data_IF_991272383660
#
_entry.id   IF_991272383660
#
_cell.length_a   1.000
_cell.length_b   1.000
_cell.length_c   1.000
_cell.angle_alpha   90.00
_cell.angle_beta   90.00
_cell.angle_gamma   90.00
#
_symmetry.space_group_name_H-M   'P 1'
#
loop_
_entity.id
_entity.type
_entity.pdbx_description
1 polymer ?
#
# COMPACT_ATOMS: atom_id res chain seq x y z
N UNK A 1 -28.18 0.11 -12.01
CA UNK A 1 -26.73 -0.43 -11.87
C UNK A 1 -25.73 0.56 -11.21
N UNK A 2 -25.84 1.26 -10.00
CA UNK A 2 -24.75 2.31 -10.04
C UNK A 2 -23.43 1.31 -9.93
N UNK A 3 -22.77 2.06 -11.44
CA UNK A 3 -21.31 1.57 -12.12
C UNK A 3 -20.18 0.67 -11.36
N UNK A 4 -20.41 0.48 -9.86
CA UNK A 4 -18.90 0.16 -9.52
C UNK A 4 -19.50 -1.23 -8.78
N UNK A 5 -18.92 -2.57 -9.33
CA UNK A 5 -19.04 -3.60 -8.40
C UNK A 5 -18.47 -3.69 -7.25
N UNK A 6 -18.92 -3.80 -5.94
CA UNK A 6 -17.59 -3.50 -4.57
C UNK A 6 -16.72 -4.76 -4.67
N UNK A 7 -17.36 -6.14 -5.43
CA UNK A 7 -15.81 -6.94 -5.66
C UNK A 7 -14.51 -6.57 -6.45
N UNK A 8 -14.93 -5.84 -7.39
CA UNK A 8 -13.68 -4.90 -8.37
C UNK A 8 -13.05 -4.20 -7.64
N UNK A 9 -13.27 -3.26 -6.95
CA UNK A 9 -12.77 -2.60 -5.33
C UNK A 9 -12.37 -3.24 -4.65
N UNK A 10 -12.70 -4.81 -3.63
CA UNK A 10 -11.83 -5.83 -3.32
C UNK A 10 -11.27 -6.19 -3.95
N UNK A 11 -10.95 -6.56 -5.34
CA UNK A 11 -9.99 -7.62 -6.14
C UNK A 11 -8.86 -6.09 -6.19
N UNK A 12 -9.15 -5.14 -6.50
CA UNK A 12 -7.82 -3.97 -6.74
C UNK A 12 -7.92 -4.15 -5.47
N UNK A 13 -8.08 -3.78 -4.44
CA UNK A 13 -7.42 -3.50 -3.06
C UNK A 13 -6.19 -4.31 -2.78
N UNK A 14 -6.38 -5.62 -3.22
CA UNK A 14 -5.32 -6.83 -2.79
C UNK A 14 -4.31 -6.29 -3.52
N UNK A 15 -4.04 -5.59 -4.68
CA UNK A 15 -3.01 -5.51 -5.85
C UNK A 15 -2.12 -3.96 -4.92
N UNK A 16 -3.16 -3.18 -4.23
CA UNK A 16 -2.24 -1.97 -3.45
C UNK A 16 -1.73 -2.96 -2.63
N UNK A 17 -2.34 -3.72 -1.90
CA UNK A 17 -1.76 -4.70 -0.39
C UNK A 17 -0.25 -5.09 -1.03
N UNK A 18 -0.57 -6.29 -1.96
CA UNK A 18 0.64 -6.42 -2.32
C UNK A 18 1.91 -5.32 -2.97
N UNK A 19 1.47 -4.19 -3.57
CA UNK A 19 2.36 -3.40 -3.75
C UNK A 19 3.14 -3.17 -2.15
N UNK A 20 2.01 -2.49 -1.53
CA UNK A 20 2.60 -2.32 -0.05
C UNK A 20 3.66 -2.80 0.42
N UNK A 21 3.16 -3.99 0.38
CA UNK A 21 4.47 -5.34 0.97
C UNK A 21 5.54 -5.36 0.20
N UNK A 22 5.76 -5.10 -0.78
CA UNK A 22 6.88 -5.32 -1.90
C UNK A 22 8.03 -4.15 -1.06
N UNK A 23 7.23 -2.89 -1.48
CA UNK A 23 7.37 -1.68 -0.91
C UNK A 23 8.26 -1.70 0.59
N UNK A 24 7.92 -2.42 1.38
CA UNK A 24 8.22 -2.25 2.49
C UNK A 24 9.01 -3.32 3.04
N UNK A 25 9.20 -4.41 2.66
CA UNK A 25 10.14 -5.36 1.83
C UNK A 25 11.52 -4.82 1.11
N UNK A 26 11.56 -3.94 -0.03
CA UNK A 26 12.05 -2.97 -0.31
C UNK A 26 13.02 -2.20 0.46
N UNK A 27 12.27 -1.42 1.19
CA UNK A 27 12.65 -0.60 2.35
C UNK A 27 13.53 -1.17 3.33
N UNK A 28 13.10 -2.47 3.72
CA UNK A 28 13.87 -3.59 4.89
C UNK A 28 15.45 -3.75 4.07
N UNK A 29 15.01 -4.36 2.85
CA UNK A 29 16.24 -4.49 2.46
C UNK A 29 17.57 -3.73 1.58
N UNK A 30 16.42 -2.56 1.42
CA UNK A 30 17.63 -1.47 1.19
C UNK A 30 18.35 -0.66 2.50
N UNK A 31 17.69 -1.09 4.07
CA UNK A 31 18.14 -0.41 4.73
C UNK A 31 19.82 -1.03 5.50
N UNK A 32 19.19 -2.54 4.84
CA UNK A 32 20.56 -3.83 5.55
C UNK A 32 22.06 -3.61 4.53
N UNK A 33 21.80 -2.27 3.85
CA UNK A 33 22.82 -1.64 2.80
C UNK A 33 23.75 -1.26 4.10
N UNK A 34 24.49 -1.90 4.19
CA UNK A 34 25.97 -1.32 5.21
C UNK A 34 26.54 -1.42 4.25
N UNK A 35 28.33 -0.83 4.09
CA UNK A 35 29.18 -0.87 3.60
C UNK A 35 30.33 -0.64 4.85
N UNK A 36 31.13 -1.44 5.57
CA UNK A 36 32.04 -1.36 6.21
C UNK A 36 33.43 -0.55 5.03
N UNK A 37 33.64 0.34 5.61
CA UNK A 37 35.24 0.90 4.93
C UNK A 37 36.18 0.60 5.12
N UNK A 38 36.64 -0.51 6.17
CA UNK A 38 37.68 -1.38 6.48
C UNK A 38 37.22 -2.47 5.87
N UNK A 39 36.92 -3.03 5.18
CA UNK A 39 36.43 -4.08 3.88
C UNK A 39 37.24 -3.40 2.66
N UNK A 40 36.93 -1.95 2.60
CA UNK A 40 37.63 -1.33 1.35
C UNK A 40 39.10 -1.51 0.81
N UNK A 41 39.42 -1.88 2.31
CA UNK A 41 41.03 -1.49 2.14
C UNK A 41 41.37 -0.26 2.44
N UNK A 42 42.77 -0.01 1.60
CA UNK A 42 43.52 1.21 1.79
C UNK A 42 43.16 2.09 0.37
N UNK A 43 41.68 2.52 0.12
CA UNK A 43 41.29 3.16 -0.76
C UNK A 43 41.22 5.02 -0.16
N UNK A 44 41.87 5.68 -0.98
CA UNK A 44 41.49 7.11 -0.68
C UNK A 44 40.13 7.09 -0.39
N UNK A 45 39.14 7.76 0.24
CA UNK A 45 37.87 7.70 0.45
C UNK A 45 37.18 7.07 0.78
N UNK A 46 37.41 5.65 1.03
CA UNK A 46 36.86 4.34 1.13
C UNK A 46 35.94 4.97 2.64
N UNK A 47 36.08 6.13 3.51
CA UNK A 47 35.42 6.35 4.53
C UNK A 47 33.86 7.29 3.80
N UNK A 48 34.32 8.17 2.87
CA UNK A 48 33.75 9.31 2.29
C UNK A 48 32.58 8.20 1.82
N UNK A 49 32.88 7.33 0.87
CA UNK A 49 32.00 6.61 -0.21
C UNK A 49 30.89 5.47 0.91
N UNK A 50 31.51 5.22 1.93
CA UNK A 50 30.83 3.95 3.07
C UNK A 50 29.32 4.78 3.50
N UNK A 51 29.90 6.05 3.79
CA UNK A 51 28.64 7.23 4.11
C UNK A 51 28.07 7.26 3.32
N UNK A 52 28.22 7.90 1.97
CA UNK A 52 27.56 8.02 0.80
C UNK A 52 26.31 6.83 0.64
N UNK A 53 27.15 5.48 0.51
CA UNK A 53 26.18 4.39 0.56
C UNK A 53 25.03 4.38 1.79
N UNK A 54 25.48 4.50 3.07
CA UNK A 54 24.66 4.49 4.27
C UNK A 54 23.37 5.76 3.77
N UNK A 55 24.41 6.91 3.47
CA UNK A 55 23.02 7.93 3.30
C UNK A 55 21.96 7.55 2.11
N UNK A 56 22.37 7.38 0.75
CA UNK A 56 21.79 6.67 -0.13
C UNK A 56 20.43 5.79 0.63
N UNK A 57 20.97 4.61 1.05
CA UNK A 57 20.66 3.62 1.43
C UNK A 57 19.18 3.91 2.73
N UNK A 58 19.61 4.67 3.48
CA UNK A 58 18.65 5.60 5.07
C UNK A 58 17.21 6.60 3.88
N UNK A 59 17.75 7.07 3.04
CA UNK A 59 16.64 8.12 2.12
C UNK A 59 15.80 6.88 1.26
N UNK A 60 16.43 6.44 0.88
CA UNK A 60 15.50 5.87 -0.53
C UNK A 60 14.98 4.38 0.41
N UNK A 61 14.84 4.17 1.59
CA UNK A 61 14.36 3.02 2.72
C UNK A 61 13.23 4.20 3.22
N UNK A 62 13.50 5.04 3.70
CA UNK A 62 12.45 6.37 3.79
C UNK A 62 11.54 6.62 2.59
N UNK A 63 11.84 6.57 1.77
CA UNK A 63 11.00 6.87 0.35
C UNK A 63 9.98 5.30 0.11
N UNK A 64 10.62 4.30 -0.03
CA UNK A 64 9.92 3.06 0.16
C UNK A 64 8.81 2.43 1.04
N UNK A 65 9.43 2.85 2.15
CA UNK A 65 8.40 2.93 3.61
C UNK A 65 7.16 4.16 3.25
N UNK A 66 7.54 5.09 3.06
CA UNK A 66 6.35 6.10 2.68
C UNK A 66 5.43 5.49 1.23
N UNK A 67 5.87 5.20 0.83
CA UNK A 67 5.75 4.63 -0.45
C UNK A 67 4.82 2.83 0.14
N UNK A 68 4.74 2.30 0.30
CA UNK A 68 4.13 1.17 1.25
C UNK A 68 3.05 1.95 2.16
N UNK A 69 3.08 2.81 2.99
CA UNK A 69 2.31 3.72 3.71
C UNK A 69 1.25 4.38 2.50
N UNK A 70 1.01 4.57 1.85
CA UNK A 70 0.20 5.36 0.43
C UNK A 70 -0.17 4.45 -0.20
N UNK A 71 0.25 3.06 -0.69
CA UNK A 71 -0.11 2.09 -0.92
C UNK A 71 -1.47 1.50 -0.10
N UNK A 72 -0.83 1.11 0.98
CA UNK A 72 -1.91 0.66 1.58
C UNK A 72 -2.81 0.87 2.20
N UNK A 73 -3.24 3.31 2.62
CA UNK A 73 -3.99 3.79 2.76
C UNK A 73 -5.02 3.97 0.80
N UNK A 74 -4.39 3.71 -0.08
CA UNK A 74 -5.43 3.89 -1.16
C UNK A 74 -5.61 2.17 -1.13
N UNK A 75 -5.26 0.82 -0.72
CA UNK A 75 -5.75 -0.12 -0.66
C UNK A 75 -6.77 -0.12 0.73
N UNK A 76 -6.76 0.89 1.69
CA UNK A 76 -8.10 0.82 2.28
C UNK A 76 -8.77 1.25 2.36
N UNK A 77 -8.94 2.80 1.25
CA UNK A 77 -9.34 3.80 0.63
C UNK A 77 -10.65 2.74 0.03
N UNK A 78 -10.31 1.87 -0.98
CA UNK A 78 -11.04 0.67 -2.15
C UNK A 78 -11.79 0.08 -1.51
N UNK A 79 -11.28 -0.42 -0.14
CA UNK A 79 -12.66 -1.30 0.98
C UNK A 79 -13.40 -0.53 1.80
N UNK A 80 -13.04 0.17 1.84
CA UNK A 80 -14.04 1.31 2.42
C UNK A 80 -15.19 1.49 1.78
N UNK A 81 -14.83 2.27 0.48
CA UNK A 81 -15.93 2.42 -0.79
C UNK A 81 -16.18 1.06 -1.28
N UNK A 82 -16.06 -0.35 -1.16
CA UNK A 82 -16.53 -0.78 -1.71
C UNK A 82 -18.00 -1.20 -0.56
N UNK A 83 -17.55 -1.50 1.05
CA UNK A 83 -18.62 -1.47 1.82
C UNK A 83 -19.60 -0.05 1.83
N UNK A 84 -19.17 0.56 1.57
CA UNK A 84 -20.29 2.38 1.14
C UNK A 84 -21.59 1.19 -0.28
N UNK A 85 -21.04 0.88 -0.96
CA UNK A 85 -21.82 0.33 -2.07
C UNK A 85 -22.28 -0.41 -1.70
N UNK A 86 -21.97 -1.56 -0.65
CA UNK A 86 -22.93 -2.48 -0.30
C UNK A 86 -24.19 -2.54 0.82
N UNK A 87 -23.70 -1.48 1.15
CA UNK A 87 -24.91 -1.28 2.50
C UNK A 87 -26.01 0.05 1.70
N UNK A 88 -25.66 1.03 0.97
CA UNK A 88 -26.62 1.62 -0.28
C UNK A 88 -27.58 0.66 -0.89
N UNK A 89 -26.93 -0.54 -1.56
CA UNK A 89 -27.43 -1.52 -2.31
C UNK A 89 -28.50 -2.14 -1.25
N UNK A 90 -28.08 -2.88 -0.23
CA UNK A 90 -28.73 -3.32 0.83
C UNK A 90 -29.75 -2.72 1.46
N UNK A 91 -29.71 -1.07 1.34
CA UNK A 91 -30.63 0.13 1.99
C UNK A 91 -31.50 0.00 0.76
N UNK A 92 -31.44 -0.67 -0.13
CA UNK A 92 -32.02 -0.54 -1.21
C UNK A 92 -33.07 -1.33 -1.28
N UNK A 93 -32.56 -2.64 -1.20
CA UNK A 93 -33.24 -3.70 -1.51
C UNK A 93 -34.21 -3.96 -0.46
N UNK A 94 -33.69 -3.48 0.63
CA UNK A 94 -34.67 -3.52 2.07
C UNK A 94 -35.95 -2.75 2.16
N UNK A 95 -35.93 -1.86 1.20
CA UNK A 95 -37.02 -0.42 0.78
C UNK A 95 -37.79 -0.65 -0.01
N UNK A 96 -37.29 -1.40 -1.35
CA UNK A 96 -38.04 -1.87 -2.85
C UNK A 96 -38.50 -3.29 -1.89
N UNK A 97 -37.78 -4.48 -1.01
CA UNK A 97 -39.03 -5.21 -0.32
C UNK A 97 -40.67 -4.82 0.78
N UNK A 98 -40.30 -3.58 1.25
CA UNK A 98 -40.82 -2.88 1.93
C UNK A 98 -41.97 -2.42 1.09
N UNK A 99 -41.91 -1.75 0.21
CA UNK A 99 -43.22 -1.11 -0.70
C UNK A 99 -43.61 -2.39 -1.50
N UNK A 100 -43.15 -3.22 -1.82
CA UNK A 100 -43.18 -4.78 -2.63
C UNK A 100 -44.68 -5.61 -1.46
N UNK A 101 -43.83 -5.36 -0.67
CA UNK A 101 -44.57 -6.10 0.39
C UNK A 101 -45.98 -5.33 1.22
N UNK A 102 -46.07 -4.41 0.88
CA UNK A 102 -47.35 -2.93 1.34
C UNK A 102 -48.85 -3.33 0.14
N UNK A 103 -48.45 -4.31 -1.11
CA UNK A 103 -49.14 -4.29 -2.02
C UNK A 103 -50.30 -5.55 -1.65
N UNK A 104 -50.40 -6.21 -0.75
CA UNK A 104 -50.74 -7.49 -0.64
C UNK A 104 -51.91 -7.38 0.57
#
# INVERSE_FOLDING_TARGET
MFGVQPESLRSASKQFQVGADAAGDGAEMVSMLTLDAGALGEVPAAGEFAAAVAKFASEQGEDLRRGSAWYRDAGEGLVENAETYERVDDQWTASFRNIGGGLS
#
